data_IF_425650858943
#
_entry.id   IF_425650858943
#
_cell.length_a   1.000
_cell.length_b   1.000
_cell.length_c   1.000
_cell.angle_alpha   90.00
_cell.angle_beta   90.00
_cell.angle_gamma   90.00
#
_symmetry.space_group_name_H-M   'P 1'
#
loop_
_entity.id
_entity.type
_entity.pdbx_description
1 polymer ?
#
# COMPACT_ATOMS: atom_id res chain seq x y z
N UNK A 1 -3.08 -73.07 -35.07
CA UNK A 1 -2.28 -73.40 -33.30
C UNK A 1 -1.63 -72.51 -33.19
N UNK A 2 -1.36 -71.23 -32.75
CA UNK A 2 -0.49 -70.39 -31.90
C UNK A 2 0.46 -70.40 -32.94
N UNK A 3 0.16 -68.58 -32.92
CA UNK A 3 1.42 -67.71 -33.36
C UNK A 3 2.18 -67.08 -32.58
N UNK A 4 3.07 -67.30 -32.23
CA UNK A 4 3.98 -66.94 -31.07
C UNK A 4 4.49 -65.07 -31.49
N UNK A 5 4.16 -64.04 -31.09
CA UNK A 5 4.86 -62.82 -30.92
C UNK A 5 5.10 -61.79 -29.93
N UNK A 6 6.09 -61.86 -29.59
CA UNK A 6 6.78 -60.93 -28.71
C UNK A 6 6.05 -59.66 -28.11
N UNK A 7 7.00 -59.27 -27.08
CA UNK A 7 6.94 -57.75 -26.98
C UNK A 7 5.95 -57.51 -25.51
N UNK A 8 6.47 -57.40 -24.21
CA UNK A 8 6.04 -56.47 -23.53
C UNK A 8 7.08 -55.57 -22.68
N UNK A 9 7.30 -54.45 -23.71
CA UNK A 9 8.41 -53.64 -22.94
C UNK A 9 7.17 -52.42 -22.42
N UNK A 10 7.43 -52.26 -20.26
CA UNK A 10 7.10 -51.72 -20.00
C UNK A 10 7.19 -49.89 -20.05
N UNK A 11 6.60 -49.41 -21.00
CA UNK A 11 6.50 -48.18 -20.94
C UNK A 11 5.96 -47.10 -19.74
N UNK A 12 6.71 -46.87 -18.70
CA UNK A 12 6.04 -46.30 -17.96
C UNK A 12 5.63 -44.79 -18.69
N UNK A 13 4.62 -44.59 -18.42
CA UNK A 13 4.02 -43.59 -18.75
C UNK A 13 4.09 -42.37 -17.74
N UNK A 14 5.01 -41.14 -17.56
CA UNK A 14 5.72 -40.20 -16.67
C UNK A 14 4.69 -39.70 -16.97
N UNK A 15 3.74 -38.58 -16.84
CA UNK A 15 2.98 -37.38 -17.09
C UNK A 15 3.42 -36.41 -16.68
N UNK A 16 4.32 -36.17 -17.16
CA UNK A 16 4.88 -34.63 -17.06
C UNK A 16 3.80 -33.46 -17.35
N UNK A 17 3.58 -33.19 -15.99
CA UNK A 17 2.43 -31.78 -16.05
C UNK A 17 3.60 -30.68 -16.99
N UNK A 18 3.08 -30.44 -17.75
CA UNK A 18 3.45 -29.11 -18.40
C UNK A 18 2.77 -28.03 -17.18
N UNK A 19 3.34 -27.24 -16.39
CA UNK A 19 3.48 -26.13 -16.04
C UNK A 19 3.41 -25.34 -17.04
N UNK A 20 2.60 -24.58 -17.55
CA UNK A 20 2.50 -23.46 -18.54
C UNK A 20 2.84 -22.03 -17.39
N UNK A 21 4.28 -22.07 -17.51
CA UNK A 21 4.50 -20.46 -17.24
C UNK A 21 4.34 -19.59 -18.44
N UNK A 22 3.30 -19.17 -18.87
CA UNK A 22 3.05 -17.73 -19.44
C UNK A 22 3.53 -16.78 -18.42
N UNK A 23 4.40 -16.22 -18.38
CA UNK A 23 4.74 -15.29 -17.57
C UNK A 23 3.29 -14.38 -17.56
N UNK A 24 2.78 -14.39 -16.43
CA UNK A 24 1.80 -13.29 -16.00
C UNK A 24 2.57 -12.02 -16.23
N UNK A 25 1.59 -11.21 -16.72
CA UNK A 25 1.97 -9.56 -17.99
C UNK A 25 2.48 -9.25 -16.82
N UNK A 26 3.50 -8.46 -16.48
CA UNK A 26 4.12 -7.93 -15.34
C UNK A 26 3.72 -6.75 -14.79
N UNK A 27 3.16 -6.21 -16.20
CA UNK A 27 2.23 -5.26 -16.08
C UNK A 27 0.59 -4.73 -15.74
N UNK A 28 0.30 -6.30 -15.33
CA UNK A 28 -1.19 -6.00 -14.16
C UNK A 28 -1.02 -5.79 -12.86
N UNK A 29 -2.27 -5.24 -12.04
CA UNK A 29 -2.00 -5.70 -10.82
C UNK A 29 -2.69 -6.56 -10.56
N UNK A 30 -1.77 -7.65 -9.48
CA UNK A 30 -1.94 -8.59 -8.93
C UNK A 30 -2.16 -8.79 -7.22
N UNK A 31 -3.06 -9.34 -6.85
CA UNK A 31 -3.20 -9.50 -5.17
C UNK A 31 -1.49 -10.24 -4.87
N UNK A 32 -1.29 -9.84 -3.83
CA UNK A 32 0.44 -10.54 -2.99
C UNK A 32 -0.06 -11.68 -1.84
N UNK A 33 0.35 -12.80 -1.74
CA UNK A 33 -0.26 -13.53 -0.91
C UNK A 33 1.17 -13.82 0.42
N UNK A 34 0.29 -14.25 1.32
CA UNK A 34 1.19 -14.25 2.44
C UNK A 34 2.72 -15.23 2.51
N UNK A 35 2.34 -15.94 1.50
CA UNK A 35 3.99 -16.99 1.02
C UNK A 35 4.84 -16.21 0.38
N UNK A 36 4.50 -14.87 -0.31
CA UNK A 36 5.59 -14.01 -0.94
C UNK A 36 5.39 -12.68 -0.71
N UNK A 37 4.81 -12.53 0.36
CA UNK A 37 5.12 -10.88 0.76
C UNK A 37 6.28 -10.02 1.24
N UNK A 38 7.13 -10.99 1.86
CA UNK A 38 8.63 -10.14 1.83
C UNK A 38 8.93 -9.52 0.72
N UNK A 39 8.94 -9.58 -0.56
CA UNK A 39 9.27 -8.79 -1.48
C UNK A 39 8.52 -7.67 -1.86
N UNK A 40 7.51 -7.96 -1.34
CA UNK A 40 6.05 -6.62 -1.28
C UNK A 40 6.92 -5.76 0.10
N UNK A 41 6.71 -6.24 1.34
CA UNK A 41 7.15 -5.79 2.34
C UNK A 41 8.87 -5.21 2.00
N UNK A 42 9.60 -5.75 1.43
CA UNK A 42 11.23 -5.20 1.24
C UNK A 42 11.14 -3.85 -0.04
N UNK A 43 10.11 -3.97 -1.09
CA UNK A 43 9.78 -2.98 -1.58
C UNK A 43 9.34 -1.50 -0.81
N UNK A 44 8.52 -1.48 -0.32
CA UNK A 44 7.50 -0.72 0.73
C UNK A 44 8.87 0.12 2.22
N UNK A 45 9.70 -1.20 2.35
CA UNK A 45 10.77 -0.52 3.33
C UNK A 45 11.67 0.45 2.60
N UNK A 46 12.14 0.15 1.63
CA UNK A 46 12.75 0.96 0.61
C UNK A 46 12.14 2.49 0.08
N UNK A 47 10.98 2.11 -0.07
CA UNK A 47 10.57 3.31 -0.75
C UNK A 47 9.95 4.47 0.70
N UNK A 48 9.99 3.86 2.02
CA UNK A 48 9.84 5.27 2.95
C UNK A 48 10.81 5.09 3.78
N UNK A 49 12.39 5.00 3.28
CA UNK A 49 13.78 4.74 3.91
C UNK A 49 13.83 5.98 4.72
N UNK A 50 13.34 7.46 4.07
CA UNK A 50 13.03 8.29 4.03
C UNK A 50 12.28 9.16 4.79
N UNK A 51 11.27 8.87 5.48
CA UNK A 51 9.86 8.83 5.12
C UNK A 51 9.34 9.46 6.50
N UNK A 52 9.36 10.58 6.80
CA UNK A 52 9.20 11.23 8.40
C UNK A 52 8.26 10.90 8.97
N UNK A 53 7.38 10.12 8.84
CA UNK A 53 6.26 9.64 9.51
C UNK A 53 6.26 7.98 9.97
N UNK A 54 7.07 7.08 8.50
CA UNK A 54 7.44 5.85 8.88
C UNK A 54 8.36 5.60 9.60
N UNK A 55 8.98 6.96 10.19
CA UNK A 55 10.29 6.93 10.81
C UNK A 55 10.21 7.43 12.01
N UNK A 56 8.89 8.26 12.20
CA UNK A 56 8.66 8.61 13.54
C UNK A 56 9.18 8.08 14.81
N UNK A 57 8.63 6.88 15.12
CA UNK A 57 8.45 5.83 15.98
C UNK A 57 10.20 5.24 16.34
N UNK A 58 10.61 5.44 15.41
CA UNK A 58 12.03 4.76 14.65
C UNK A 58 13.57 5.98 15.26
N UNK A 59 13.49 6.73 14.58
CA UNK A 59 13.92 7.77 15.13
C UNK A 59 13.40 9.05 16.35
N UNK A 60 13.25 8.21 16.84
CA UNK A 60 13.04 8.87 18.56
C UNK A 60 14.65 8.99 19.76
N UNK A 61 14.63 10.24 20.22
CA UNK A 61 15.90 10.42 21.05
C UNK A 61 16.54 9.27 21.89
N UNK A 62 15.63 8.52 22.42
CA UNK A 62 16.48 7.29 23.39
C UNK A 62 17.06 6.60 21.94
N UNK A 63 16.62 6.44 20.68
CA UNK A 63 17.49 5.83 19.90
C UNK A 63 18.57 6.36 19.17
N UNK A 64 19.10 7.88 19.50
CA UNK A 64 20.09 8.40 18.79
C UNK A 64 21.47 8.23 18.61
N UNK A 65 22.02 6.99 19.94
CA UNK A 65 23.15 6.05 19.89
C UNK A 65 23.07 5.04 19.43
N UNK A 66 22.26 4.64 18.24
CA UNK A 66 21.96 3.08 17.67
C UNK A 66 22.57 3.42 16.36
N UNK A 67 23.20 2.71 15.91
CA UNK A 67 23.76 2.92 14.20
C UNK A 67 21.98 3.10 13.26
N UNK A 68 22.49 3.98 12.24
CA UNK A 68 21.64 3.27 11.36
C UNK A 68 21.02 2.14 10.51
N UNK A 69 22.33 1.22 10.23
CA UNK A 69 21.64 0.10 10.34
C UNK A 69 21.06 -0.86 11.45
N UNK A 70 20.71 -0.35 12.85
CA UNK A 70 19.94 -1.15 13.56
C UNK A 70 18.87 -0.56 13.44
N UNK A 71 18.58 0.98 13.32
CA UNK A 71 17.60 1.30 13.10
C UNK A 71 16.57 1.31 11.70
N UNK A 72 17.25 1.18 10.70
CA UNK A 72 16.92 0.49 9.39
C UNK A 72 16.20 -1.15 9.54
N UNK A 73 17.01 -1.81 10.17
CA UNK A 73 16.35 -3.19 10.27
C UNK A 73 14.98 -3.59 11.22
N UNK A 74 14.71 -2.20 12.14
CA UNK A 74 13.62 -1.99 13.19
C UNK A 74 12.72 -1.41 11.69
N UNK A 75 12.74 -0.30 11.11
CA UNK A 75 12.18 -0.05 9.73
C UNK A 75 11.42 -1.23 9.10
N UNK A 76 12.49 -2.19 8.38
CA UNK A 76 12.19 -2.99 7.57
C UNK A 76 11.10 -4.07 8.46
N UNK A 77 11.40 -4.24 9.90
CA UNK A 77 10.74 -5.48 10.57
C UNK A 77 9.07 -4.81 10.84
N UNK A 78 9.02 -3.48 11.03
CA UNK A 78 7.62 -3.01 11.12
C UNK A 78 7.07 -2.91 9.60
N UNK A 79 7.56 -2.18 8.59
CA UNK A 79 7.04 -2.53 7.50
C UNK A 79 6.80 -3.83 6.96
N UNK A 80 7.58 -4.98 7.57
CA UNK A 80 7.10 -6.41 7.36
C UNK A 80 6.06 -6.98 7.99
N UNK A 81 6.04 -6.30 9.21
CA UNK A 81 4.70 -6.64 10.09
C UNK A 81 3.56 -6.16 9.70
N UNK A 82 3.61 -5.21 9.15
CA UNK A 82 2.50 -4.17 8.49
C UNK A 82 1.85 -5.12 7.43
N UNK A 83 2.95 -5.40 6.44
CA UNK A 83 2.70 -5.83 4.66
C UNK A 83 2.07 -7.81 5.34
N UNK A 84 2.57 -8.02 6.31
CA UNK A 84 1.80 -9.67 6.82
C UNK A 84 0.58 -9.48 7.25
N UNK A 85 0.39 -8.49 8.02
CA UNK A 85 -1.09 -8.21 8.59
C UNK A 85 -2.13 -7.86 7.71
N UNK A 86 -1.62 -7.04 6.71
CA UNK A 86 -2.50 -6.50 5.40
C UNK A 86 -2.52 -8.21 4.73
N UNK A 87 -2.45 -8.96 4.14
CA UNK A 87 -1.77 -10.52 3.69
C UNK A 87 -3.17 -11.24 4.28
N UNK A 88 -3.18 -10.95 5.92
CA UNK A 88 -4.39 -11.85 6.54
C UNK A 88 -5.50 -10.93 6.51
N UNK A 89 -5.67 -9.91 6.84
CA UNK A 89 -6.84 -9.21 7.09
C UNK A 89 -7.23 -8.01 5.94
N UNK A 90 -6.05 -7.53 5.46
CA UNK A 90 -6.12 -6.16 4.38
C UNK A 90 -6.40 -6.81 2.86
N UNK A 91 -5.41 -5.90 1.88
CA UNK A 91 -5.66 -6.58 0.67
C UNK A 91 -3.78 -6.18 0.60
N UNK A 92 -3.37 -6.58 -0.07
CA UNK A 92 -1.49 -6.23 -0.42
C UNK A 92 -1.65 -6.19 -2.10
N UNK A 93 -1.23 -4.99 -3.06
CA UNK A 93 -1.36 -5.29 -4.44
C UNK A 93 0.01 -4.95 -4.78
N UNK A 94 0.27 -5.43 -5.72
CA UNK A 94 1.57 -5.18 -6.81
C UNK A 94 1.36 -5.38 -8.13
N UNK A 95 2.45 -4.66 -8.49
CA UNK A 95 2.88 -4.01 -10.03
C UNK A 95 3.94 -4.20 -10.30
N UNK A 96 4.42 -4.87 -12.14
CA UNK A 96 5.84 -4.53 -12.33
C UNK A 96 6.33 -5.91 -11.77
N UNK A 97 7.91 -6.42 -12.45
CA UNK A 97 8.75 -7.08 -11.59
C UNK A 97 9.45 -7.13 -10.34
N UNK A 98 9.15 -8.68 -9.94
CA UNK A 98 9.93 -8.25 -8.34
C UNK A 98 9.39 -7.36 -7.23
N UNK A 99 8.37 -6.79 -7.24
CA UNK A 99 7.12 -5.89 -6.50
C UNK A 99 8.03 -4.29 -6.97
N UNK A 100 7.77 -3.83 -8.04
CA UNK A 100 8.28 -2.99 -8.69
C UNK A 100 7.50 -1.56 -7.82
N UNK A 101 6.25 -1.61 -8.10
CA UNK A 101 4.98 -0.73 -6.77
C UNK A 101 4.24 -1.97 -6.18
N UNK A 102 4.10 -1.35 -4.54
CA UNK A 102 3.12 -1.66 -4.20
C UNK A 102 2.13 -1.16 -3.20
N UNK A 103 0.55 -1.38 -3.16
CA UNK A 103 -0.16 -0.91 -1.90
C UNK A 103 -0.57 -1.68 -1.19
N UNK A 104 -0.62 -1.47 0.14
CA UNK A 104 -1.79 -1.80 0.98
C UNK A 104 -2.91 -1.18 1.71
N UNK A 105 -3.80 -1.78 1.35
CA UNK A 105 -5.69 -1.67 1.83
C UNK A 105 -5.95 -2.20 2.77
N UNK A 106 -6.74 -1.75 3.57
CA UNK A 106 -7.68 -2.04 4.61
C UNK A 106 -9.55 -2.05 3.95
N UNK A 107 -10.04 -3.06 3.83
CA UNK A 107 -11.04 -3.16 3.11
C UNK A 107 -12.12 -2.67 4.57
N UNK A 108 -13.55 -1.87 4.12
CA UNK A 108 -14.89 -1.68 4.82
C UNK A 108 -14.47 -2.47 5.82
N UNK A 109 -14.94 -2.08 7.51
CA UNK A 109 -15.32 -2.87 8.65
C UNK A 109 -14.25 -3.59 8.56
N UNK A 110 -13.31 -3.61 8.35
CA UNK A 110 -11.66 -4.40 8.49
C UNK A 110 -11.07 -3.45 9.93
N UNK A 111 -10.67 -4.16 10.46
CA UNK A 111 -9.67 -3.75 11.38
C UNK A 111 -8.11 -4.41 11.96
N UNK A 112 -7.17 -3.84 12.35
CA UNK A 112 -5.95 -4.98 12.70
C UNK A 112 -6.40 -5.58 14.31
N UNK A 113 -7.30 -5.65 15.02
CA UNK A 113 -7.44 -5.62 16.02
C UNK A 113 -7.70 -7.10 16.96
N UNK A 114 -7.71 -8.06 15.85
CA UNK A 114 -7.79 -9.40 16.17
C UNK A 114 -6.64 -9.85 16.81
N UNK A 115 -6.66 -11.12 17.76
CA UNK A 115 -5.48 -11.57 18.39
C UNK A 115 -4.89 -12.91 17.30
N UNK A 116 -5.50 -13.34 16.31
CA UNK A 116 -5.16 -13.97 15.74
C UNK A 116 -3.79 -13.22 14.37
N UNK A 117 -4.33 -12.33 14.08
CA UNK A 117 -3.68 -11.67 13.01
C UNK A 117 -2.72 -10.65 13.63
N UNK A 118 -2.48 -10.27 14.72
CA UNK A 118 -1.94 -9.67 15.48
C UNK A 118 -0.50 -10.74 16.32
N UNK A 119 -1.04 -12.04 16.21
CA UNK A 119 0.13 -12.87 16.58
C UNK A 119 0.71 -13.54 14.77
N UNK A 120 0.19 -13.49 14.49
CA UNK A 120 0.73 -14.42 12.75
C UNK A 120 1.55 -13.26 12.17
N UNK A 121 1.14 -12.01 11.66
CA UNK A 121 1.77 -10.92 11.53
C UNK A 121 3.52 -10.48 12.25
N UNK A 122 3.04 -10.78 13.29
CA UNK A 122 4.18 -10.41 14.11
C UNK A 122 3.99 -9.03 14.55
N UNK A 123 3.08 -8.46 14.70
CA UNK A 123 2.89 -7.02 15.42
C UNK A 123 2.57 -7.40 16.65
N UNK A 124 3.01 -8.07 17.67
CA UNK A 124 3.33 -8.29 19.18
C UNK A 124 4.50 -8.27 19.24
N UNK A 125 5.62 -8.29 18.60
CA UNK A 125 6.98 -7.96 18.04
C UNK A 125 7.53 -6.87 18.72
N UNK A 126 6.14 -5.98 17.96
CA UNK A 126 6.92 -4.24 17.59
C UNK A 126 6.65 -3.58 19.55
N UNK A 127 6.31 -4.02 19.97
CA UNK A 127 6.00 -3.47 21.65
C UNK A 127 7.33 -3.71 22.20
N UNK A 128 8.02 -4.98 21.76
CA UNK A 128 9.43 -5.13 22.67
C UNK A 128 10.45 -4.65 21.44
N UNK A 129 10.09 -4.47 20.27
CA UNK A 129 11.27 -3.83 19.65
C UNK A 129 11.72 -2.22 19.38
N UNK A 130 10.54 -1.30 19.57
CA UNK A 130 10.76 -0.14 19.73
C UNK A 130 11.27 0.31 20.87
N UNK A 131 11.58 1.12 21.05
CA UNK A 131 12.28 1.89 22.59
C UNK A 131 10.93 2.59 23.61
N UNK A 132 11.54 2.94 24.39
CA UNK A 132 9.83 3.32 25.28
C UNK A 132 9.70 4.13 25.02
N UNK A 133 10.36 5.68 24.14
CA UNK A 133 10.11 6.65 23.41
C UNK A 133 9.46 6.06 22.33
N UNK A 134 9.65 5.24 21.61
CA UNK A 134 9.44 4.96 20.23
C UNK A 134 7.83 4.12 20.55
N UNK A 135 7.38 3.59 21.50
CA UNK A 135 6.44 2.80 22.08
C UNK A 135 5.32 3.95 22.05
N UNK A 136 5.45 4.43 23.15
CA UNK A 136 4.75 5.80 23.55
C UNK A 136 4.56 7.04 22.27
N UNK A 137 5.01 7.05 21.16
CA UNK A 137 4.90 7.17 19.98
C UNK A 137 3.68 6.79 18.84
N UNK A 138 4.15 5.09 19.15
CA UNK A 138 3.38 4.62 17.91
C UNK A 138 1.86 4.34 18.88
N UNK A 139 1.88 3.86 20.11
CA UNK A 139 0.44 3.00 20.94
C UNK A 139 -0.20 4.28 21.66
N UNK A 140 0.36 5.32 21.79
CA UNK A 140 0.24 6.12 22.66
C UNK A 140 -0.50 7.86 21.74
N UNK A 141 0.40 8.18 20.75
CA UNK A 141 0.29 9.15 20.12
C UNK A 141 -0.36 8.72 18.58
N UNK A 142 0.75 8.49 17.93
CA UNK A 142 0.74 7.93 16.24
C UNK A 142 -1.24 6.94 16.34
N UNK A 143 -1.20 6.18 16.78
CA UNK A 143 -2.34 4.99 16.97
C UNK A 143 -3.85 5.54 17.13
N UNK A 144 -3.70 6.24 18.54
CA UNK A 144 -4.98 7.56 18.38
C UNK A 144 -5.08 8.45 17.76
N UNK A 145 -4.19 9.16 17.37
CA UNK A 145 -4.22 10.01 16.51
C UNK A 145 -5.23 9.72 15.25
N UNK A 146 -4.62 8.72 14.35
CA UNK A 146 -5.14 7.99 12.99
C UNK A 146 -6.78 7.69 13.44
N UNK A 147 -7.14 7.09 14.82
CA UNK A 147 -8.67 6.52 14.84
C UNK A 147 -9.23 7.61 14.80
N UNK A 148 -9.06 8.42 15.63
CA UNK A 148 -9.52 9.81 15.98
C UNK A 148 -9.83 10.71 15.13
N UNK A 149 -8.82 11.06 14.02
CA UNK A 149 -9.17 11.50 12.64
C UNK A 149 -9.89 10.98 11.48
N UNK A 150 -9.64 9.18 11.69
CA UNK A 150 -10.89 8.41 10.56
C UNK A 150 -12.48 8.94 11.06
N UNK A 151 -12.56 9.02 13.03
CA UNK A 151 -13.77 9.19 12.99
C UNK A 151 -14.31 10.32 12.98
N UNK A 152 -13.47 11.63 13.11
CA UNK A 152 -13.71 12.83 12.41
C UNK A 152 -14.22 13.07 11.11
N UNK A 153 -13.44 12.22 10.38
CA UNK A 153 -13.62 12.53 9.12
C UNK A 153 -14.58 12.08 8.27
N UNK A 154 -14.82 10.65 8.68
CA UNK A 154 -15.68 9.63 8.34
C UNK A 154 -17.10 9.65 8.70
N UNK A 155 -16.96 10.03 10.23
CA UNK A 155 -18.03 10.00 11.28
C UNK A 155 -18.69 8.81 11.09
N UNK A 156 -20.02 8.60 10.55
CA UNK A 156 -21.30 7.69 10.07
C UNK A 156 -20.57 6.54 9.55
N UNK A 157 -19.74 7.04 8.44
CA UNK A 157 -19.15 6.33 7.26
C UNK A 157 -17.69 5.48 8.17
N UNK A 158 -17.13 5.31 9.60
CA UNK A 158 -16.22 4.87 9.74
C UNK A 158 -15.78 3.66 9.51
N UNK A 159 -16.85 2.35 9.15
CA UNK A 159 -16.55 1.08 8.81
C UNK A 159 -17.50 0.93 7.71
N UNK A 160 -17.39 2.05 6.37
CA UNK A 160 -17.94 2.22 5.12
C UNK A 160 -16.70 2.94 4.04
N UNK A 161 -15.30 2.50 4.10
CA UNK A 161 -14.52 2.79 3.17
C UNK A 161 -13.40 1.84 2.72
N UNK A 162 -12.79 1.96 2.38
CA UNK A 162 -10.84 1.37 1.75
C UNK A 162 -9.99 2.42 1.84
N UNK A 163 -9.05 1.71 2.92
CA UNK A 163 -8.40 2.88 3.49
C UNK A 163 -6.85 2.34 2.92
N UNK A 164 -6.01 3.29 1.89
CA UNK A 164 -4.87 2.89 1.77
C UNK A 164 -3.56 3.94 2.56
N UNK A 165 -3.43 2.47 3.10
CA UNK A 165 -2.06 2.64 4.36
C UNK A 165 -0.89 2.83 3.76
N UNK A 166 -0.63 2.15 2.63
CA UNK A 166 0.78 2.70 2.20
C UNK A 166 1.02 2.42 0.48
N UNK A 167 1.63 3.25 0.03
CA UNK A 167 1.80 3.03 -1.16
C UNK A 167 3.35 3.41 -1.85
N UNK A 168 4.12 2.73 -2.15
CA UNK A 168 5.76 2.52 -2.51
C UNK A 168 5.77 2.14 -3.89
N UNK A 169 6.77 2.67 -4.45
CA UNK A 169 7.62 1.60 -5.74
C UNK A 169 9.29 2.29 -5.41
N UNK A 170 10.13 0.93 -6.22
CA UNK A 170 11.29 1.33 -6.29
C UNK A 170 11.75 2.27 -7.48
N UNK A 171 12.61 3.33 -6.76
CA UNK A 171 13.60 4.11 -7.61
C UNK A 171 13.87 3.96 -8.88
N UNK A 172 13.96 2.53 -9.52
CA UNK A 172 13.97 2.08 -10.80
C UNK A 172 12.33 1.95 -11.66
N UNK A 173 11.42 2.02 -10.84
CA UNK A 173 9.62 1.85 -10.91
C UNK A 173 8.91 3.17 -11.27
N UNK A 174 10.29 3.99 -11.02
CA UNK A 174 9.38 5.14 -11.05
C UNK A 174 9.24 6.25 -12.45
N UNK A 175 8.01 6.76 -12.81
CA UNK A 175 7.67 7.37 -14.22
C UNK A 175 6.97 6.28 -15.09
N UNK A 176 6.54 4.92 -14.52
CA UNK A 176 5.94 3.90 -15.39
C UNK A 176 4.56 4.12 -15.26
N UNK A 177 3.87 5.17 -14.26
CA UNK A 177 2.65 5.02 -13.37
C UNK A 177 2.09 4.22 -12.80
N UNK A 178 2.71 3.14 -12.54
CA UNK A 178 2.48 1.94 -11.56
C UNK A 178 1.73 2.43 -10.20
N UNK A 179 2.03 3.53 -9.81
CA UNK A 179 1.45 4.14 -8.35
C UNK A 179 -0.10 4.57 -8.57
N UNK A 180 -0.49 4.89 -10.11
CA UNK A 180 -1.47 5.32 -10.31
C UNK A 180 -2.38 4.41 -10.85
N UNK A 181 -1.98 3.30 -11.70
CA UNK A 181 -2.18 1.93 -11.58
C UNK A 181 -3.07 1.09 -10.59
N UNK A 182 -2.23 1.07 -9.18
CA UNK A 182 -2.71 0.76 -8.41
C UNK A 182 -3.93 1.15 -7.29
N UNK A 183 -3.70 2.49 -7.32
CA UNK A 183 -4.54 3.55 -6.95
C UNK A 183 -6.09 3.38 -7.52
N UNK A 184 -5.74 3.18 -8.94
CA UNK A 184 -7.44 3.51 -10.20
C UNK A 184 -7.25 1.70 -9.83
N UNK A 185 -7.12 1.04 -9.70
CA UNK A 185 -7.56 -0.69 -9.41
C UNK A 185 -8.39 -0.52 -8.44
N UNK A 186 -8.04 -0.37 -7.43
CA UNK A 186 -8.68 -0.35 -5.81
C UNK A 186 -9.93 0.71 -6.15
N UNK A 187 -9.62 2.21 -6.57
CA UNK A 187 -10.90 3.00 -6.57
C UNK A 187 -11.83 2.25 -7.36
N UNK A 188 -11.50 2.10 -8.71
CA UNK A 188 -12.63 1.14 -9.34
C UNK A 188 -13.22 0.28 -8.86
N UNK A 189 -12.72 -0.50 -8.01
CA UNK A 189 -13.53 -1.01 -7.17
C UNK A 189 -14.53 -0.76 -6.12
N UNK A 190 -13.89 0.21 -5.32
CA UNK A 190 -14.87 1.40 -4.31
C UNK A 190 -15.77 1.90 -5.01
N UNK A 191 -15.65 2.44 -6.25
CA UNK A 191 -16.59 2.54 -7.09
C UNK A 191 -17.98 2.12 -7.19
N UNK A 192 -17.89 0.76 -7.78
CA UNK A 192 -18.50 -0.05 -7.87
C UNK A 192 -19.40 -0.67 -6.77
N UNK A 193 -18.87 -0.17 -5.56
CA UNK A 193 -19.68 -0.94 -4.03
C UNK A 193 -19.87 0.70 -3.53
N UNK A 194 -19.53 1.63 -4.19
CA UNK A 194 -20.20 2.86 -3.40
C UNK A 194 -19.84 2.99 -2.53
N UNK A 195 -18.58 2.76 -2.71
CA UNK A 195 -16.92 3.39 -1.22
C UNK A 195 -16.61 4.74 -1.22
N UNK A 196 -16.36 5.09 0.23
CA UNK A 196 -15.06 6.00 -0.04
C UNK A 196 -13.89 5.56 0.07
N UNK A 197 -12.89 6.51 -0.45
CA UNK A 197 -11.64 5.76 -0.63
C UNK A 197 -10.83 6.81 0.65
N UNK A 198 -10.03 6.69 1.58
CA UNK A 198 -9.46 7.34 2.44
C UNK A 198 -7.97 6.81 2.68
N UNK A 199 -7.44 8.12 2.79
CA UNK A 199 -5.92 8.15 2.52
C UNK A 199 -5.36 9.36 3.69
N UNK A 200 -3.96 8.73 4.10
CA UNK A 200 -3.25 9.87 4.97
C UNK A 200 -1.84 10.00 4.38
N UNK A 201 -1.99 11.37 3.42
CA UNK A 201 -0.38 11.41 2.78
C UNK A 201 0.81 12.01 4.04
N UNK A 202 1.93 11.42 4.21
CA UNK A 202 2.95 12.25 4.56
C UNK A 202 3.78 13.05 3.89
N UNK A 203 3.52 13.72 2.87
CA UNK A 203 4.25 14.20 2.27
C UNK A 203 2.99 15.22 1.23
N UNK A 204 3.50 16.84 1.67
CA UNK A 204 2.44 17.57 0.60
C UNK A 204 2.49 17.65 -0.82
N UNK A 205 3.72 17.28 -1.02
CA UNK A 205 4.03 17.10 -2.61
C UNK A 205 2.93 16.20 -3.35
N UNK A 206 2.48 15.19 -2.32
CA UNK A 206 2.32 14.00 -3.60
C UNK A 206 0.21 14.58 -3.31
N UNK A 207 0.11 15.55 -2.61
CA UNK A 207 -1.49 16.43 -2.93
C UNK A 207 -1.77 16.16 -4.12
N UNK A 208 -1.15 16.74 -5.12
CA UNK A 208 -1.81 17.69 -6.53
C UNK A 208 -1.56 16.04 -6.94
N UNK A 209 -0.86 15.28 -7.01
CA UNK A 209 -0.67 13.89 -7.29
C UNK A 209 -2.18 12.77 -6.96
N UNK A 210 -2.98 12.97 -5.83
CA UNK A 210 -4.02 12.55 -5.29
C UNK A 210 -5.00 13.08 -5.77
N UNK A 211 -5.33 14.49 -5.75
CA UNK A 211 -6.00 15.32 -6.69
C UNK A 211 -6.37 14.98 -7.30
N UNK A 212 -5.24 14.92 -8.50
CA UNK A 212 -5.56 14.30 -10.20
C UNK A 212 -6.25 12.92 -9.76
N UNK A 213 -6.59 12.29 -9.22
CA UNK A 213 -6.89 10.88 -8.57
C UNK A 213 -8.31 10.90 -8.27
N UNK A 214 -8.72 12.17 -7.91
CA UNK A 214 -10.14 12.82 -7.15
C UNK A 214 -10.05 12.45 -5.70
N UNK A 215 -9.10 12.47 -5.30
CA UNK A 215 -9.04 12.71 -3.54
C UNK A 215 -8.99 14.53 -3.42
N UNK A 216 -9.69 14.36 -2.52
CA UNK A 216 -10.00 15.95 -2.16
C UNK A 216 -9.43 16.07 -0.43
N UNK A 217 -8.34 17.01 -0.20
CA UNK A 217 -7.96 16.95 0.93
C UNK A 217 -9.06 17.44 2.14
N UNK A 218 -8.95 17.32 3.42
CA UNK A 218 -10.29 17.40 4.63
C UNK A 218 -9.72 17.72 5.13
N UNK A 219 -7.97 17.57 6.15
CA UNK A 219 -7.59 18.36 6.96
C UNK A 219 -6.31 18.15 7.32
N UNK A 220 -5.26 18.71 8.23
CA UNK A 220 -4.29 18.47 8.24
C UNK A 220 -3.73 17.73 9.65
N UNK A 221 -3.31 17.01 10.05
CA UNK A 221 -2.81 16.21 10.96
C UNK A 221 -1.34 15.86 11.52
N UNK A 222 -0.98 15.94 13.02
CA UNK A 222 0.65 16.47 13.25
C UNK A 222 1.08 15.59 14.43
N UNK A 223 2.20 15.48 14.56
CA UNK A 223 2.37 14.25 15.50
C UNK A 223 3.45 15.50 16.12
N UNK A 224 3.73 15.88 17.58
CA UNK A 224 4.25 16.88 18.12
C UNK A 224 5.56 16.27 18.65
N UNK A 225 5.97 14.89 19.30
CA UNK A 225 6.97 14.79 20.24
C UNK A 225 8.56 14.55 19.63
N UNK A 226 8.50 14.96 18.04
CA UNK A 226 9.98 14.65 17.49
C UNK A 226 10.19 16.12 17.46
N UNK A 227 11.54 16.29 16.94
CA UNK A 227 12.07 17.70 16.68
C UNK A 227 11.67 19.12 16.38
N UNK A 228 10.99 18.48 15.13
CA UNK A 228 9.83 19.37 14.56
C UNK A 228 9.02 18.46 14.03
N UNK A 229 7.61 18.94 13.99
CA UNK A 229 6.41 18.12 14.09
C UNK A 229 6.25 17.78 12.84
N UNK A 230 6.23 16.73 12.81
CA UNK A 230 5.91 15.88 11.36
C UNK A 230 4.13 15.74 11.33
N UNK A 231 3.70 16.13 10.14
CA UNK A 231 2.50 16.68 9.48
C UNK A 231 2.45 15.52 8.53
N UNK A 232 1.09 15.44 8.91
CA UNK A 232 -0.12 14.14 7.41
C UNK A 232 -1.04 14.60 7.18
N UNK A 233 -0.80 14.57 5.96
CA UNK A 233 -2.55 15.28 4.90
C UNK A 233 -3.84 14.56 5.16
N UNK A 234 -5.06 14.69 5.34
CA UNK A 234 -6.09 13.57 5.60
C UNK A 234 -7.08 13.77 3.82
N UNK A 235 -6.65 12.83 3.44
CA UNK A 235 -7.66 12.94 2.09
C UNK A 235 -8.98 11.92 1.59
N UNK A 236 -9.95 12.40 1.10
CA UNK A 236 -10.96 11.58 1.30
C UNK A 236 -11.56 11.88 -0.78
N UNK A 237 -11.33 10.53 -1.28
CA UNK A 237 -12.25 10.63 -2.43
C UNK A 237 -13.39 9.33 -2.27
N UNK A 238 -15.24 10.29 -2.68
CA UNK A 238 -16.07 10.07 -2.99
C UNK A 238 -16.44 8.76 -4.09
N UNK A 239 -17.13 8.04 -4.22
CA UNK A 239 -17.08 6.82 -5.02
C UNK A 239 -17.91 7.71 -6.09
N UNK A 240 -17.32 7.57 -7.01
CA UNK A 240 -18.22 8.04 -8.43
C UNK A 240 -18.84 7.00 -9.18
N UNK A 241 -19.95 7.35 -9.74
CA UNK A 241 -20.98 6.89 -9.94
C UNK A 241 -20.30 6.59 -11.61
N UNK A 242 -20.46 5.13 -12.27
CA UNK A 242 -20.30 5.23 -13.93
C UNK A 242 -20.98 6.08 -14.41
N UNK A 243 -21.25 7.08 -14.73
CA UNK A 243 -21.44 8.06 -15.78
C UNK A 243 -21.67 7.18 -17.00
N UNK A 244 -22.22 7.02 -17.40
CA UNK A 244 -22.95 6.62 -19.03
C UNK A 244 -23.14 8.12 -19.73
N UNK A 245 -21.96 8.42 -20.67
CA UNK A 245 -21.95 9.99 -20.62
C UNK A 245 -23.25 10.77 -21.71
N UNK A 246 -24.17 11.69 -20.76
CA UNK A 246 -24.87 12.43 -21.00
C UNK A 246 -24.02 13.56 -22.28
N UNK A 247 -23.93 13.18 -23.63
CA UNK A 247 -23.24 14.00 -24.24
C UNK A 247 -24.11 15.09 -24.39
N UNK A 248 -24.22 16.26 -23.29
CA UNK A 248 -24.92 17.71 -23.27
C UNK A 248 -23.70 18.66 -24.22
N UNK A 249 -23.95 18.46 -25.65
CA UNK A 249 -23.09 19.04 -26.68
C UNK A 249 -23.49 20.98 -25.85
N UNK A 250 -21.92 21.45 -25.48
CA UNK A 250 -22.09 23.05 -25.83
C UNK A 250 -20.70 23.56 -26.41
N UNK A 251 -20.55 24.05 -27.11
CA UNK A 251 -19.15 24.57 -27.61
C UNK A 251 -18.32 25.96 -26.90
N UNK A 252 -17.36 25.71 -26.68
CA UNK A 252 -16.66 27.09 -26.33
C UNK A 252 -15.32 26.92 -26.75
N UNK A 253 -15.03 27.44 -27.55
CA UNK A 253 -13.27 27.67 -28.52
C UNK A 253 -12.79 28.38 -27.67
N UNK A 254 -11.37 27.77 -27.38
CA UNK A 254 -10.80 29.41 -26.77
C UNK A 254 -9.18 28.22 -26.17
N UNK A 255 -8.71 29.05 -27.33
CA UNK A 255 -7.25 28.85 -27.13
C UNK A 255 -5.87 28.69 -26.23
N UNK A 256 -4.69 28.18 -26.31
CA UNK A 256 -3.44 28.78 -25.56
C UNK A 256 -2.50 27.93 -25.03
N UNK A 257 -1.37 27.67 -25.51
CA UNK A 257 0.05 26.61 -25.45
C UNK A 257 0.15 27.10 -24.07
N UNK A 258 1.17 25.60 -23.27
CA UNK A 258 2.08 25.77 -22.47
C UNK A 258 2.69 24.37 -21.92
N UNK A 259 3.58 23.89 -22.41
CA UNK A 259 4.25 22.61 -22.50
C UNK A 259 5.19 23.35 -21.46
N UNK A 260 5.49 22.70 -20.10
CA UNK A 260 6.73 22.90 -19.68
C UNK A 260 6.59 20.63 -18.53
N UNK A 261 7.48 20.37 -19.38
CA UNK A 261 7.81 18.89 -18.67
C UNK A 261 8.10 18.86 -17.22
N UNK A 262 7.32 19.27 -15.92
CA UNK A 262 7.60 18.83 -14.66
C UNK A 262 8.05 17.56 -14.24
N UNK A 263 9.13 17.59 -14.02
CA UNK A 263 9.43 15.95 -13.59
C UNK A 263 8.87 15.80 -12.37
N UNK A 264 8.53 14.57 -12.22
CA UNK A 264 7.92 14.64 -10.90
C UNK A 264 8.50 13.24 -9.88
N UNK A 265 9.60 13.94 -9.12
CA UNK A 265 10.41 12.94 -8.08
C UNK A 265 9.27 12.60 -7.16
N UNK A 266 8.94 11.18 -7.00
CA UNK A 266 8.11 10.27 -5.67
C UNK A 266 9.82 10.48 -5.09
N UNK A 267 8.90 10.94 -3.56
CA UNK A 267 9.78 10.70 -2.68
C UNK A 267 8.96 9.89 -1.20
N UNK A 268 9.01 8.46 -1.01
CA UNK A 268 9.25 8.27 0.28
C UNK A 268 10.26 8.02 0.55
#
# INVERSE_FOLDING_TARGET
MAHVNKDKDTTVNILEKKRSLSPATTEEVRVVGISEYEGAAQCLAEAFATDEVARYFVDTDDMSSYSEDHKWKLHCDIIKYMTAAHCYKGLVTTIGPNYDAVALWMPPGQDMDDWLTFFRSGLWKLYFRLSPEGRTRFYDEFMPLLHSTIDDVMGDRRHNFYYLVYLGSKPSARGKGYAKKLIQHMTARADRENRPTYLESSAEVNLEYYRKLGFEWKMDVRMERARAPVKMQIMVREPRFGGKSSKGMEMGMGKGEGKENGEVRMIG
#
